data_IF_646817647395
#
_entry.id   IF_646817647395
#
_cell.length_a   1.000
_cell.length_b   1.000
_cell.length_c   1.000
_cell.angle_alpha   90.00
_cell.angle_beta   90.00
_cell.angle_gamma   90.00
#
_symmetry.space_group_name_H-M   'P 1'
#
loop_
_entity.id
_entity.type
_entity.pdbx_description
1 polymer ?
#
# COMPACT_ATOMS: atom_id res chain seq x y z
N UNK A 1 3.26 -9.04 -13.36
CA UNK A 1 4.12 -8.56 -12.09
C UNK A 1 5.45 -9.61 -11.83
N UNK A 2 6.59 -8.77 -11.69
CA UNK A 2 7.73 -10.03 -11.34
C UNK A 2 7.19 -10.17 -9.53
N UNK A 3 7.41 -11.32 -9.27
CA UNK A 3 7.05 -11.80 -7.95
C UNK A 3 8.47 -10.77 -7.04
N UNK A 4 7.85 -10.35 -5.72
CA UNK A 4 8.51 -10.18 -5.41
C UNK A 4 9.23 -11.11 -4.06
N UNK A 5 10.55 -10.41 -3.41
CA UNK A 5 11.00 -11.19 -2.18
C UNK A 5 11.67 -10.32 -1.46
N UNK A 6 10.96 -10.98 0.25
CA UNK A 6 10.85 -10.19 1.13
C UNK A 6 12.36 -10.24 1.57
N UNK A 7 12.86 -9.20 1.98
CA UNK A 7 14.00 -8.99 2.94
C UNK A 7 13.91 -8.39 3.87
N UNK A 8 13.44 -9.20 5.10
CA UNK A 8 13.58 -8.56 6.75
C UNK A 8 14.52 -8.22 7.22
N UNK A 9 15.04 -6.94 7.12
CA UNK A 9 16.54 -6.81 8.30
C UNK A 9 16.27 -6.65 9.25
N UNK A 10 15.42 -6.13 9.93
CA UNK A 10 14.82 -5.68 11.38
C UNK A 10 13.98 -6.64 11.91
N UNK A 11 13.92 -6.87 13.41
CA UNK A 11 12.91 -7.64 13.68
C UNK A 11 12.40 -6.62 15.31
N UNK A 12 11.39 -6.08 14.94
CA UNK A 12 10.88 -5.34 16.21
C UNK A 12 8.48 -5.84 16.38
N UNK A 13 8.00 -5.60 16.92
CA UNK A 13 6.49 -5.29 17.28
C UNK A 13 6.59 -3.79 16.92
N UNK A 14 5.77 -3.38 16.06
CA UNK A 14 5.72 -1.95 15.47
C UNK A 14 4.43 -1.35 16.19
N UNK A 15 5.12 -0.37 16.75
CA UNK A 15 3.73 0.63 17.59
C UNK A 15 2.84 1.10 16.74
N UNK A 16 2.93 1.13 15.36
CA UNK A 16 2.02 1.51 14.62
C UNK A 16 0.68 0.58 14.38
N UNK A 17 1.06 -0.28 15.39
CA UNK A 17 -0.53 -1.37 15.70
C UNK A 17 -1.74 -1.72 14.79
N UNK A 18 -1.31 -2.23 13.52
CA UNK A 18 -2.46 -1.99 13.08
C UNK A 18 -3.50 -3.35 13.03
N UNK A 19 -4.57 -3.59 13.02
CA UNK A 19 -5.70 -4.87 13.37
C UNK A 19 -5.21 -5.58 12.61
N UNK A 20 -5.10 -5.21 11.59
CA UNK A 20 -5.15 -5.94 10.55
C UNK A 20 -3.68 -6.77 9.68
N UNK A 21 -3.22 -6.71 10.72
CA UNK A 21 -1.43 -6.55 10.52
C UNK A 21 -0.64 -8.04 10.23
N UNK A 22 -0.53 -8.67 9.08
CA UNK A 22 -0.66 -10.19 8.95
C UNK A 22 0.50 -10.68 9.42
N UNK A 23 1.45 -10.00 9.94
CA UNK A 23 3.08 -10.53 10.47
C UNK A 23 3.46 -9.81 11.12
N UNK A 24 4.10 -10.00 12.49
CA UNK A 24 4.89 -9.12 13.15
C UNK A 24 5.91 -9.64 13.85
N UNK A 25 7.12 -8.68 14.16
CA UNK A 25 8.22 -8.69 14.59
C UNK A 25 7.72 -9.47 16.09
N UNK A 26 9.02 -10.05 16.76
CA UNK A 26 8.77 -10.64 17.50
C UNK A 26 9.63 -9.71 19.04
N UNK A 27 10.43 -9.03 18.79
CA UNK A 27 11.33 -8.49 19.31
C UNK A 27 10.50 -7.07 20.21
N UNK A 28 10.99 -6.43 21.35
CA UNK A 28 10.13 -5.53 21.88
C UNK A 28 10.90 -4.28 21.40
N UNK A 29 11.89 -4.39 21.32
CA UNK A 29 12.72 -2.95 20.97
C UNK A 29 13.70 -3.06 19.16
N UNK A 30 13.27 -2.35 18.05
CA UNK A 30 13.94 -2.73 17.18
C UNK A 30 15.68 -3.36 17.34
N UNK A 31 16.07 -4.25 16.49
CA UNK A 31 17.08 -5.05 16.46
C UNK A 31 17.45 -5.62 14.86
N UNK A 32 18.54 -5.70 14.43
CA UNK A 32 19.07 -6.18 13.53
C UNK A 32 18.29 -8.12 13.90
N UNK A 33 17.77 -8.31 12.44
CA UNK A 33 17.75 -9.43 12.43
C UNK A 33 19.79 -10.48 12.27
N UNK A 34 19.72 -11.56 12.75
CA UNK A 34 21.06 -12.48 12.00
C UNK A 34 21.02 -12.56 10.64
N UNK A 35 21.83 -12.11 10.16
CA UNK A 35 21.90 -12.27 8.48
C UNK A 35 21.73 -11.22 7.95
N UNK A 36 21.04 -10.36 8.42
CA UNK A 36 20.31 -9.55 7.79
C UNK A 36 21.10 -8.64 6.58
N UNK A 37 22.23 -8.75 6.60
CA UNK A 37 23.40 -8.22 5.65
C UNK A 37 22.92 -9.40 4.44
N UNK A 38 22.14 -10.31 4.14
CA UNK A 38 22.34 -11.45 2.43
C UNK A 38 20.92 -10.81 2.61
N UNK A 39 21.10 -10.51 1.13
CA UNK A 39 19.51 -9.92 0.55
C UNK A 39 19.54 -10.60 -0.48
N UNK A 40 17.76 -11.43 -0.59
CA UNK A 40 17.94 -11.93 -1.42
C UNK A 40 18.15 -11.81 -3.24
N UNK A 41 18.83 -12.99 -4.12
CA UNK A 41 19.14 -12.31 -5.42
C UNK A 41 18.03 -12.57 -6.25
N UNK A 42 17.30 -11.35 -6.03
CA UNK A 42 15.85 -11.48 -7.06
C UNK A 42 15.56 -10.00 -7.69
N UNK A 43 15.28 -10.07 -8.38
CA UNK A 43 15.30 -8.35 -9.24
C UNK A 43 14.09 -7.29 -7.97
N UNK A 44 13.42 -7.77 -7.72
CA UNK A 44 12.16 -7.00 -6.93
C UNK A 44 12.59 -7.41 -5.38
N UNK A 45 13.04 -5.91 -4.19
CA UNK A 45 12.70 -6.87 -3.03
C UNK A 45 11.89 -5.92 -2.26
N UNK A 46 10.96 -6.71 -1.54
CA UNK A 46 10.19 -5.95 -0.37
C UNK A 46 11.17 -5.73 0.90
N UNK A 47 10.96 -4.55 1.17
CA UNK A 47 11.57 -4.11 2.34
C UNK A 47 10.86 -4.37 3.99
N UNK A 48 10.88 -5.28 4.56
CA UNK A 48 10.37 -5.45 5.86
C UNK A 48 8.78 -5.76 5.27
N UNK A 49 8.32 -6.59 5.19
CA UNK A 49 7.15 -7.99 4.54
C UNK A 49 6.49 -7.81 6.60
N UNK A 50 6.58 -7.58 7.41
CA UNK A 50 6.65 -8.20 8.92
C UNK A 50 6.93 -6.72 9.77
N UNK A 51 7.03 -5.47 9.39
CA UNK A 51 7.55 -4.67 10.46
C UNK A 51 7.94 -3.20 9.35
N UNK A 52 7.27 -2.46 9.64
CA UNK A 52 7.82 -0.89 8.98
C UNK A 52 9.29 -0.34 9.58
N UNK A 53 10.27 -0.36 9.22
CA UNK A 53 11.76 0.76 9.22
C UNK A 53 12.01 1.75 9.47
N UNK A 54 10.68 2.49 8.95
CA UNK A 54 10.31 3.90 9.07
C UNK A 54 9.36 4.45 10.64
N UNK A 55 9.06 3.11 11.31
CA UNK A 55 8.38 3.17 12.78
C UNK A 55 9.17 4.40 13.72
N UNK A 56 8.42 5.14 13.98
CA UNK A 56 9.18 6.18 14.98
C UNK A 56 9.88 5.73 15.72
N UNK A 57 9.90 4.30 17.00
CA UNK A 57 10.86 3.63 17.20
C UNK A 57 12.14 3.07 17.19
N UNK A 58 12.06 2.86 15.73
CA UNK A 58 13.26 2.15 14.81
C UNK A 58 14.29 3.46 15.13
N UNK A 59 15.96 3.18 15.28
CA UNK A 59 16.77 4.19 15.33
C UNK A 59 17.40 4.35 13.90
N UNK A 60 17.50 5.52 13.56
CA UNK A 60 17.94 6.16 12.45
C UNK A 60 19.20 5.09 11.52
N UNK A 61 20.01 5.20 12.71
CA UNK A 61 21.42 4.51 12.36
C UNK A 61 21.19 3.32 12.08
N UNK A 62 19.96 2.34 12.54
CA UNK A 62 19.85 1.09 11.72
C UNK A 62 18.86 0.73 10.17
N UNK A 63 17.97 1.94 10.18
CA UNK A 63 17.28 2.63 8.65
C UNK A 63 18.77 3.17 7.49
N UNK A 64 19.81 3.90 8.26
CA UNK A 64 21.27 3.97 7.54
C UNK A 64 21.61 2.35 6.96
N UNK A 65 21.99 1.45 8.10
CA UNK A 65 22.92 0.57 7.78
C UNK A 65 21.80 -0.42 6.75
N UNK A 66 20.86 -0.26 6.89
CA UNK A 66 19.73 -1.28 5.57
C UNK A 66 19.73 -0.61 4.46
N UNK A 67 20.05 0.89 4.14
CA UNK A 67 19.91 1.53 2.74
C UNK A 67 21.37 1.83 2.54
N UNK A 68 22.26 1.62 3.43
CA UNK A 68 23.84 1.41 2.60
C UNK A 68 23.94 0.17 1.96
N UNK A 69 23.18 -1.09 2.69
CA UNK A 69 23.50 -2.55 2.53
C UNK A 69 22.97 -2.40 0.92
N UNK A 70 21.61 -1.70 1.21
CA UNK A 70 20.54 -2.19 -0.30
C UNK A 70 21.51 -1.04 -2.04
N UNK A 71 21.90 0.26 -1.11
CA UNK A 71 22.57 1.09 -2.03
C UNK A 71 23.78 0.04 -2.97
N UNK A 72 24.29 -0.82 -2.33
CA UNK A 72 25.54 -1.76 -2.70
C UNK A 72 25.04 -2.84 -4.10
N UNK A 73 23.79 -2.98 -4.32
CA UNK A 73 23.54 -4.27 -4.93
C UNK A 73 22.46 -3.92 -5.67
N UNK A 74 22.59 -4.16 -6.96
CA UNK A 74 21.18 -4.13 -8.98
C UNK A 74 20.15 -3.80 -7.99
N UNK A 75 19.54 -4.78 -7.31
CA UNK A 75 18.21 -4.87 -6.86
C UNK A 75 17.19 -3.74 -7.17
N UNK A 76 15.87 -3.75 -7.09
CA UNK A 76 14.76 -2.66 -7.38
C UNK A 76 14.46 -3.06 -5.48
N UNK A 77 14.55 -1.90 -4.60
CA UNK A 77 13.64 -1.61 -3.43
C UNK A 77 12.53 -1.22 -3.79
N UNK A 78 11.21 -1.79 -2.48
CA UNK A 78 10.31 -1.48 -2.01
C UNK A 78 10.21 -0.93 -1.18
N UNK A 79 10.22 0.32 -0.36
CA UNK A 79 9.99 0.85 0.66
C UNK A 79 8.83 0.98 0.92
N UNK A 80 8.11 0.20 2.25
CA UNK A 80 6.22 0.62 2.03
C UNK A 80 6.07 1.18 3.77
N UNK A 81 5.50 2.32 4.31
CA UNK A 81 5.16 2.78 5.35
C UNK A 81 4.25 3.36 5.29
N UNK A 82 3.47 3.50 6.72
CA UNK A 82 2.28 4.42 7.42
C UNK A 82 3.26 5.29 7.85
N UNK A 83 4.28 5.50 8.01
CA UNK A 83 5.20 6.69 8.79
C UNK A 83 5.86 7.75 7.67
N UNK A 84 5.47 8.16 6.30
CA UNK A 84 5.62 8.77 5.20
C UNK A 84 6.56 10.13 5.43
N UNK A 85 6.39 10.99 6.43
CA UNK A 85 7.28 11.72 6.95
C UNK A 85 8.58 11.79 7.43
N UNK A 86 8.66 10.32 7.91
CA UNK A 86 10.11 9.86 8.41
C UNK A 86 11.12 9.61 6.72
N UNK A 87 10.22 9.94 5.42
CA UNK A 87 10.83 9.83 4.37
C UNK A 87 12.27 10.91 3.93
N UNK A 88 11.43 11.95 4.98
CA UNK A 88 12.23 13.15 4.57
C UNK A 88 13.84 12.94 5.41
N UNK A 89 14.22 12.23 6.16
CA UNK A 89 15.05 11.82 7.01
C UNK A 89 16.44 11.37 6.49
N UNK A 90 15.72 10.46 5.07
CA UNK A 90 16.23 9.64 4.53
C UNK A 90 16.58 9.64 2.78
N UNK A 91 15.93 10.92 2.27
CA UNK A 91 16.07 10.97 1.02
C UNK A 91 17.44 10.71 0.27
N UNK A 92 18.83 11.32 0.63
CA UNK A 92 19.48 10.89 0.78
C UNK A 92 20.60 9.30 0.47
N UNK A 93 19.56 8.62 1.56
CA UNK A 93 19.96 7.29 1.48
C UNK A 93 19.19 6.38 0.85
N UNK A 94 18.24 7.02 0.06
CA UNK A 94 17.56 5.40 -0.47
C UNK A 94 18.43 5.56 -2.25
N UNK A 95 18.75 4.02 -2.60
CA UNK A 95 19.03 3.66 -3.45
C UNK A 95 18.49 3.92 -4.99
N UNK A 96 19.05 4.04 -5.83
CA UNK A 96 19.05 4.83 -6.91
C UNK A 96 17.93 3.89 -7.63
N UNK A 97 17.66 2.59 -7.44
CA UNK A 97 16.54 2.13 -8.12
C UNK A 97 15.13 1.56 -6.92
N UNK A 98 14.36 2.46 -6.79
CA UNK A 98 13.93 2.46 -5.50
C UNK A 98 12.52 3.04 -5.68
N UNK A 99 11.58 2.13 -5.34
CA UNK A 99 9.81 2.44 -5.29
C UNK A 99 9.58 2.72 -3.82
N UNK A 100 9.33 4.41 -3.69
CA UNK A 100 8.93 4.36 -2.08
C UNK A 100 7.18 4.67 -2.18
N UNK A 101 6.94 3.89 -1.52
CA UNK A 101 5.34 3.47 -1.16
C UNK A 101 4.92 4.20 0.57
N UNK A 102 3.28 4.65 0.36
CA UNK A 102 2.64 4.45 1.60
C UNK A 102 1.69 3.79 1.80
N UNK A 103 1.54 3.29 2.73
CA UNK A 103 -0.11 2.39 2.55
C UNK A 103 -0.94 3.49 2.92
N UNK A 104 -2.16 3.09 2.61
CA UNK A 104 -3.22 4.09 3.00
C UNK A 104 -4.48 3.05 3.09
N UNK A 105 -5.48 2.87 3.52
CA UNK A 105 -6.55 2.14 3.21
C UNK A 105 -7.63 2.76 2.73
N UNK A 106 -7.92 4.28 2.70
CA UNK A 106 -8.98 4.60 2.36
C UNK A 106 -8.68 6.09 2.31
N UNK A 107 -9.37 7.57 1.76
CA UNK A 107 -9.12 8.79 2.20
C UNK A 107 -10.02 9.38 3.64
N UNK A 108 -10.85 8.01 4.62
CA UNK A 108 -11.46 7.72 5.57
C UNK A 108 -10.19 7.59 6.80
N UNK A 109 -10.20 8.34 7.73
CA UNK A 109 -9.61 7.50 9.41
C UNK A 109 -10.46 6.27 9.66
N UNK A 110 -10.64 5.28 9.80
CA UNK A 110 -10.94 4.17 9.92
C UNK A 110 -10.53 4.01 11.64
N UNK A 111 -9.65 4.55 12.17
CA UNK A 111 -9.04 4.09 13.16
C UNK A 111 -8.40 2.64 13.76
N UNK A 112 -8.21 1.81 12.56
CA UNK A 112 -7.82 0.52 12.72
C UNK A 112 -6.70 0.34 13.56
N UNK A 113 -5.33 1.58 13.32
CA UNK A 113 -4.18 1.41 13.37
C UNK A 113 -3.99 2.93 14.16
N UNK A 114 -3.00 3.11 14.63
CA UNK A 114 -2.47 4.52 15.52
C UNK A 114 -1.21 5.15 14.61
N UNK A 115 -1.36 4.37 13.46
CA UNK A 115 -0.43 5.57 12.43
C UNK A 115 -1.32 6.79 11.86
N UNK A 116 -0.57 7.64 11.49
CA UNK A 116 -1.20 9.29 10.65
C UNK A 116 -2.50 9.05 10.24
N UNK A 117 -3.26 9.62 10.01
CA UNK A 117 -4.43 9.72 9.21
C UNK A 117 -4.38 9.27 7.77
N UNK A 118 -5.00 8.48 6.78
CA UNK A 118 -4.46 8.64 5.28
C UNK A 118 -4.13 9.42 4.81
N UNK A 119 -5.07 10.71 5.03
CA UNK A 119 -4.85 12.11 3.82
C UNK A 119 -3.67 12.66 4.14
N UNK A 120 -3.30 12.68 5.72
CA UNK A 120 -1.96 13.03 5.87
C UNK A 120 -0.92 12.57 5.57
N UNK A 121 -0.73 11.20 5.08
CA UNK A 121 0.18 10.47 4.65
C UNK A 121 0.01 10.79 3.15
N UNK A 122 -0.59 10.71 2.35
CA UNK A 122 -0.79 11.28 0.99
C UNK A 122 -0.64 12.96 1.34
N UNK A 123 -0.65 13.42 1.65
CA UNK A 123 -0.25 14.58 1.74
C UNK A 123 1.38 14.65 2.16
N UNK A 124 1.86 14.19 2.84
CA UNK A 124 3.62 13.92 3.09
C UNK A 124 4.11 13.31 1.57
N UNK A 125 3.51 12.42 1.23
CA UNK A 125 3.15 12.03 -0.45
C UNK A 125 3.90 13.07 -1.32
N UNK A 126 2.82 13.64 -1.32
CA UNK A 126 2.41 14.35 -2.38
C UNK A 126 3.63 15.63 -2.31
N UNK A 127 4.49 15.78 -1.27
CA UNK A 127 5.09 16.72 -0.56
C UNK A 127 6.77 16.15 -1.20
N UNK A 128 6.53 15.05 -0.68
CA UNK A 128 8.04 14.01 -0.79
C UNK A 128 8.95 13.74 -2.24
N UNK A 129 7.36 13.53 -3.43
CA UNK A 129 7.47 13.66 -4.84
C UNK A 129 7.73 14.98 -5.27
N UNK A 130 7.17 16.09 -4.83
CA UNK A 130 7.65 17.21 -5.14
C UNK A 130 9.52 17.55 -4.76
N UNK A 131 9.75 17.04 -3.42
CA UNK A 131 10.86 17.53 -2.94
C UNK A 131 11.79 16.29 -4.03
N UNK A 132 11.59 15.02 -4.77
CA UNK A 132 12.42 14.29 -5.45
C UNK A 132 12.95 14.93 -6.66
N UNK A 133 11.72 15.48 -6.87
CA UNK A 133 11.52 16.08 -8.47
C UNK A 133 12.77 17.19 -8.34
N UNK A 134 12.30 17.99 -7.44
CA UNK A 134 13.44 19.16 -7.23
C UNK A 134 15.06 18.72 -6.87
N UNK A 135 15.52 17.96 -6.27
CA UNK A 135 16.96 17.32 -5.86
C UNK A 135 17.40 16.31 -7.21
N UNK A 136 16.30 16.46 -8.05
CA UNK A 136 16.59 15.71 -9.70
C UNK A 136 17.04 13.30 -8.85
N UNK A 137 16.23 13.67 -8.32
CA UNK A 137 15.80 11.66 -7.53
C UNK A 137 15.18 11.39 -8.41
N UNK A 138 15.51 11.40 -9.67
CA UNK A 138 14.28 11.05 -10.56
C UNK A 138 14.29 9.43 -10.92
N UNK A 139 15.21 8.82 -10.52
CA UNK A 139 15.64 7.47 -10.49
C UNK A 139 14.35 6.53 -9.52
N UNK A 140 13.93 7.22 -8.42
CA UNK A 140 13.26 7.44 -7.38
C UNK A 140 11.76 7.07 -7.36
N UNK A 141 11.18 6.35 -7.49
CA UNK A 141 9.66 6.67 -8.17
C UNK A 141 8.65 6.42 -6.63
N UNK A 142 7.46 6.85 -6.73
CA UNK A 142 7.07 7.18 -5.59
C UNK A 142 5.16 6.24 -6.54
N UNK A 143 5.18 5.55 -5.36
CA UNK A 143 3.85 4.57 -5.52
C UNK A 143 3.02 4.78 -4.03
N UNK A 144 1.73 4.23 -4.57
CA UNK A 144 0.53 4.21 -3.20
C UNK A 144 0.06 2.81 -3.19
N UNK A 145 -0.05 2.13 -1.68
CA UNK A 145 -0.31 0.77 -1.76
C UNK A 145 -1.77 1.16 -0.90
N UNK A 146 -2.82 1.11 -1.36
CA UNK A 146 -4.08 0.71 -0.43
C UNK A 146 -4.67 -0.33 -0.17
N UNK A 147 -4.16 -0.77 1.19
CA UNK A 147 -4.27 -2.03 1.77
C UNK A 147 -4.27 -1.57 3.28
N UNK A 148 -5.45 -2.75 4.38
CA UNK A 148 -6.31 -3.33 2.89
C UNK A 148 -7.34 -2.24 2.88
N UNK A 149 -8.02 -2.62 1.21
CA UNK A 149 -8.82 -1.22 1.05
C UNK A 149 -10.30 -1.51 1.72
N UNK A 150 -10.74 -0.07 2.60
CA UNK A 150 -11.45 -0.31 3.25
C UNK A 150 -12.48 0.66 2.37
N UNK A 151 -14.08 1.21 2.95
CA UNK A 151 -14.43 2.26 2.95
C UNK A 151 -14.01 3.64 2.35
N UNK A 152 -14.37 3.85 1.23
CA UNK A 152 -13.41 5.39 1.12
C UNK A 152 -14.68 6.24 0.43
N UNK A 153 -14.26 7.85 -0.05
CA UNK A 153 -15.16 8.51 -0.71
C UNK A 153 -15.23 8.84 -2.19
N UNK A 154 -16.15 9.37 -2.66
CA UNK A 154 -16.14 9.91 -3.59
C UNK A 154 -14.40 10.62 -4.12
N UNK A 155 -13.88 11.13 -3.10
CA UNK A 155 -12.38 11.99 -3.61
C UNK A 155 -11.51 11.16 -3.50
N UNK A 156 -11.65 9.61 -3.25
CA UNK A 156 -10.11 9.25 -2.84
C UNK A 156 -9.34 9.18 -4.01
N UNK A 157 -10.23 9.09 -5.28
CA UNK A 157 -8.97 9.06 -6.22
C UNK A 157 -8.13 10.48 -6.58
N UNK A 158 -9.23 11.39 -6.10
CA UNK A 158 -8.55 12.52 -6.79
C UNK A 158 -7.45 13.17 -5.23
N UNK A 159 -7.77 12.61 -4.30
CA UNK A 159 -6.91 12.84 -3.61
C UNK A 159 -5.55 12.10 -3.77
N UNK A 160 -5.67 10.86 -4.12
CA UNK A 160 -4.04 10.10 -5.19
C UNK A 160 -3.83 10.86 -6.27
N UNK A 161 -4.18 11.28 -6.82
CA UNK A 161 -3.79 12.28 -7.89
C UNK A 161 -3.07 13.57 -7.72
N UNK A 162 -2.97 14.03 -6.81
CA UNK A 162 -2.60 14.78 -6.13
C UNK A 162 -1.19 14.79 -6.01
N UNK A 163 -0.78 13.32 -5.00
CA UNK A 163 0.64 12.68 -5.17
C UNK A 163 1.30 12.74 -6.56
N UNK A 164 0.23 12.53 -7.87
CA UNK A 164 1.23 12.18 -8.93
C UNK A 164 2.05 10.69 -9.11
N UNK A 165 1.36 9.36 -8.32
CA UNK A 165 1.79 8.28 -8.07
C UNK A 165 2.56 7.96 -9.05
N UNK A 166 3.16 7.04 -9.59
CA UNK A 166 3.83 5.86 -10.83
C UNK A 166 2.82 4.71 -11.14
N UNK A 167 2.69 4.14 -9.87
CA UNK A 167 2.26 2.78 -9.15
C UNK A 167 0.83 3.26 -8.22
N UNK A 168 -0.12 2.48 -8.32
CA UNK A 168 -0.90 2.37 -7.48
C UNK A 168 -1.60 0.85 -7.35
N UNK A 169 -0.87 0.12 -5.61
CA UNK A 169 -1.39 -0.91 -5.83
C UNK A 169 -2.60 -0.66 -5.05
N UNK A 170 -3.66 -1.71 -5.26
CA UNK A 170 -5.09 -2.19 -4.49
C UNK A 170 -4.90 -3.47 -4.02
N UNK A 171 -5.20 -3.70 -2.87
CA UNK A 171 -5.45 -5.24 -2.05
C UNK A 171 -6.44 -4.97 -1.37
N UNK A 172 -7.05 -6.24 -0.94
CA UNK A 172 -7.91 -6.53 -0.12
C UNK A 172 -7.13 -7.11 0.70
N UNK A 173 -8.05 -7.19 2.05
CA UNK A 173 -7.70 -8.01 3.98
C UNK A 173 -7.53 -9.61 3.37
N UNK A 174 -5.92 -9.22 3.38
CA UNK A 174 -5.37 -11.26 3.12
C UNK A 174 -5.48 -12.19 4.27
N UNK A 175 -5.42 -11.92 5.56
CA UNK A 175 -5.33 -12.70 6.61
C UNK A 175 -6.78 -13.51 7.22
N UNK A 176 -7.94 -12.84 6.66
CA UNK A 176 -9.15 -13.57 7.92
C UNK A 176 -9.02 -13.54 8.95
N UNK A 177 -8.36 -12.23 9.57
CA UNK A 177 -8.76 -11.86 10.83
C UNK A 177 -10.07 -11.38 10.95
N UNK A 178 -10.65 -10.94 12.03
CA UNK A 178 -11.90 -10.22 12.36
C UNK A 178 -12.47 -9.42 11.11
N UNK A 179 -13.90 -9.37 10.82
CA UNK A 179 -14.63 -8.22 10.18
C UNK A 179 -13.71 -6.65 10.33
N UNK A 180 -13.17 -6.97 8.93
CA UNK A 180 -13.11 -5.21 8.33
C UNK A 180 -13.82 -5.03 7.32
N UNK A 181 -14.25 -3.39 7.65
CA UNK A 181 -15.90 -3.38 6.15
C UNK A 181 -14.63 -3.51 5.46
N UNK A 182 -15.01 -3.95 4.23
CA UNK A 182 -14.46 -4.36 2.72
C UNK A 182 -15.68 -3.80 1.87
N UNK A 183 -15.27 -2.25 0.84
CA UNK A 183 -16.20 -1.77 -0.03
C UNK A 183 -16.63 -2.73 -0.98
N UNK A 184 -17.59 -2.60 -1.23
CA UNK A 184 -18.34 -3.11 -2.95
C UNK A 184 -17.21 -3.25 -3.93
N UNK A 185 -17.18 -4.66 -4.50
CA UNK A 185 -16.46 -4.49 -6.30
C UNK A 185 -16.37 -3.69 -6.68
N UNK A 186 -17.49 -3.38 -7.13
CA UNK A 186 -17.79 -2.54 -8.22
C UNK A 186 -17.68 -0.68 -7.54
N UNK A 187 -17.43 -0.42 -6.34
CA UNK A 187 -16.77 0.69 -6.02
C UNK A 187 -15.14 0.93 -6.35
N UNK A 188 -14.74 -0.59 -6.07
CA UNK A 188 -13.42 -0.50 -5.76
C UNK A 188 -12.88 -0.85 -7.73
N UNK A 189 -13.92 -1.40 -8.57
CA UNK A 189 -13.58 -1.26 -10.04
C UNK A 189 -13.66 0.13 -10.68
N UNK A 190 -14.48 0.78 -9.70
CA UNK A 190 -14.72 2.32 -10.47
C UNK A 190 -13.33 2.90 -9.44
N UNK A 191 -13.09 3.29 -8.45
CA UNK A 191 -12.08 4.18 -7.97
C UNK A 191 -10.69 3.06 -8.97
N UNK A 192 -10.15 1.82 -9.31
CA UNK A 192 -9.42 1.48 -9.62
C UNK A 192 -8.86 2.36 -11.50
N UNK A 193 -10.43 2.39 -12.16
CA UNK A 193 -10.97 3.20 -13.49
C UNK A 193 -10.22 4.51 -13.17
N UNK A 194 -10.69 5.05 -11.89
CA UNK A 194 -10.39 6.29 -11.98
C UNK A 194 -9.01 6.55 -11.94
N UNK A 195 -8.25 6.04 -11.15
CA UNK A 195 -6.83 6.16 -11.32
C UNK A 195 -5.99 5.73 -11.90
N UNK A 196 -6.35 4.55 -13.20
CA UNK A 196 -6.01 4.16 -14.31
C UNK A 196 -5.92 5.56 -14.90
N UNK A 197 -6.54 6.35 -15.02
CA UNK A 197 -6.48 7.68 -15.87
C UNK A 197 -4.88 8.61 -15.55
N UNK A 198 -3.93 8.43 -14.30
CA UNK A 198 -3.16 8.75 -14.39
C UNK A 198 -1.90 7.93 -13.52
N UNK A 199 -2.11 6.74 -13.47
CA UNK A 199 -1.02 5.88 -12.79
C UNK A 199 -1.40 4.49 -13.54
N UNK A 200 -0.21 3.51 -12.92
CA UNK A 200 -0.40 2.33 -13.36
C UNK A 200 -1.08 1.86 -12.17
N UNK A 201 -1.92 1.12 -12.67
CA UNK A 201 -2.88 0.37 -11.26
C UNK A 201 -3.02 -1.64 -11.38
N UNK A 202 -2.24 -1.73 -10.23
CA UNK A 202 -2.59 -3.37 -10.15
C UNK A 202 -3.35 -3.72 -8.89
N UNK A 203 -4.20 -4.64 -8.71
CA UNK A 203 -5.73 -4.93 -7.99
C UNK A 203 -4.72 -6.54 -7.65
N UNK A 204 -4.82 -6.80 -6.34
CA UNK A 204 -3.49 -7.59 -6.17
C UNK A 204 -5.19 -8.60 -5.28
N UNK A 205 -5.21 -9.89 -5.97
CA UNK A 205 -6.06 -11.08 -4.94
C UNK A 205 -7.13 -11.88 -6.53
N UNK A 206 -6.67 -10.64 -7.48
CA UNK A 206 -7.56 -10.93 -8.97
C UNK A 206 -6.57 -11.43 -10.36
N UNK A 207 -7.04 -12.24 -10.65
CA UNK A 207 -6.28 -12.35 -12.34
C UNK A 207 -7.36 -11.53 -13.03
N UNK A 208 -7.13 -10.60 -13.60
CA UNK A 208 -7.91 -9.45 -14.21
C UNK A 208 -8.21 -10.07 -15.56
N UNK A 209 -7.53 -10.90 -16.13
CA UNK A 209 -7.73 -11.89 -17.25
C UNK A 209 -8.38 -13.13 -17.21
N UNK A 210 -8.71 -13.57 -16.12
CA UNK A 210 -9.27 -14.88 -15.92
C UNK A 210 -10.83 -14.56 -15.71
N UNK A 211 -11.62 -14.75 -16.50
CA UNK A 211 -13.24 -15.09 -16.37
C UNK A 211 -14.04 -14.97 -14.74
N UNK A 212 -13.46 -14.32 -14.07
CA UNK A 212 -13.97 -14.45 -12.74
C UNK A 212 -15.11 -13.90 -12.47
N UNK A 213 -16.16 -14.69 -12.02
CA UNK A 213 -17.80 -14.01 -11.74
C UNK A 213 -17.75 -13.43 -10.49
N UNK A 214 -18.81 -12.63 -10.14
CA UNK A 214 -18.77 -11.83 -9.28
C UNK A 214 -18.80 -12.55 -7.84
N UNK A 215 -19.70 -13.82 -8.22
CA UNK A 215 -19.66 -15.08 -6.69
C UNK A 215 -18.48 -15.59 -6.55
N UNK A 216 -17.38 -15.50 -7.34
CA UNK A 216 -16.18 -16.39 -7.13
C UNK A 216 -15.40 -15.15 -5.70
N UNK A 217 -15.74 -14.26 -5.49
CA UNK A 217 -15.75 -12.82 -4.62
C UNK A 217 -15.63 -13.07 -3.60
N UNK A 218 -14.54 -13.66 -2.37
CA UNK A 218 -14.94 -13.13 -0.58
C UNK A 218 -15.85 -11.63 -0.04
N UNK A 219 -16.60 -11.41 -0.70
CA UNK A 219 -17.32 -10.42 0.09
C UNK A 219 -17.88 -11.17 0.71
N UNK A 220 -17.58 -10.69 2.46
CA UNK A 220 -18.04 -11.15 3.84
C UNK A 220 -18.72 -9.41 4.01
N UNK A 221 -20.00 -10.04 4.14
CA UNK A 221 -21.02 -8.83 4.77
C UNK A 221 -21.04 -8.61 6.28
N UNK A 222 -20.68 -7.52 6.26
CA UNK A 222 -20.93 -7.03 7.82
C UNK A 222 -21.84 -7.43 8.94
N UNK A 223 -20.99 -8.12 10.09
CA UNK A 223 -21.50 -8.99 10.91
C UNK A 223 -22.74 -7.64 11.70
N UNK A 224 -24.06 -8.19 12.16
CA UNK A 224 -24.89 -7.03 12.34
C UNK A 224 -24.02 -6.24 13.78
N UNK A 225 -23.73 -6.75 14.45
CA UNK A 225 -22.80 -6.01 15.82
C UNK A 225 -22.16 -4.97 15.69
N UNK A 226 -21.13 -4.90 13.89
CA UNK A 226 -20.61 -3.62 13.48
C UNK A 226 -21.69 -2.73 12.63
N UNK A 227 -22.79 -3.25 12.30
CA UNK A 227 -23.63 -1.92 11.86
C UNK A 227 -24.27 -1.14 12.30
N UNK A 228 -23.19 0.05 12.20
CA UNK A 228 -23.97 1.18 13.13
C UNK A 228 -24.90 1.89 11.90
N UNK A 229 -26.12 3.00 12.49
CA UNK A 229 -26.68 3.28 11.40
C UNK A 229 -25.86 4.70 11.04
N UNK A 230 -24.68 4.59 11.67
CA UNK A 230 -23.79 6.12 11.07
C UNK A 230 -22.86 5.74 9.50
N UNK A 231 -22.34 4.29 9.66
CA UNK A 231 -21.91 3.70 8.36
C UNK A 231 -22.38 3.09 7.61
N UNK A 232 -24.12 3.35 7.14
CA UNK A 232 -24.48 2.70 6.45
C UNK A 232 -25.28 4.07 5.80
N UNK A 233 -25.35 5.15 5.43
CA UNK A 233 -26.06 5.95 5.00
C UNK A 233 -25.20 6.29 3.63
N UNK A 234 -25.20 5.37 2.79
CA UNK A 234 -25.24 5.74 1.53
C UNK A 234 -26.20 4.51 0.63
N UNK A 235 -28.08 4.86 -0.21
CA UNK A 235 -28.85 3.66 -0.18
C UNK A 235 -28.36 3.70 -1.76
N UNK A 236 -27.65 4.29 -2.15
CA UNK A 236 -27.38 4.48 -4.06
C UNK A 236 -26.40 3.42 -4.33
N UNK A 237 -26.22 2.75 -3.30
CA UNK A 237 -25.12 1.50 -4.10
C UNK A 237 -25.57 -0.03 -3.77
N UNK A 238 -27.19 0.11 -3.95
CA UNK A 238 -27.85 -1.69 -4.45
C UNK A 238 -27.97 -1.88 -5.39
N UNK A 239 -27.35 -1.54 -6.80
CA UNK A 239 -28.04 -2.28 -7.21
C UNK A 239 -26.63 -1.88 -8.81
N UNK A 240 -26.03 -2.94 -9.20
CA UNK A 240 -25.53 -3.21 -10.36
C UNK A 240 -25.89 -3.90 -10.94
N UNK A 241 -26.89 -3.98 -11.80
CA UNK A 241 -27.78 -4.66 -12.89
C UNK A 241 -27.29 -4.05 -14.30
N UNK A 242 -26.15 -3.05 -14.47
CA UNK A 242 -26.16 -3.05 -15.84
C UNK A 242 -24.87 -3.97 -16.67
N UNK A 243 -25.16 -4.82 -17.14
CA UNK A 243 -24.29 -5.63 -17.99
C UNK A 243 -23.88 -5.06 -19.04
N UNK A 244 -23.91 -4.02 -19.65
CA UNK A 244 -23.08 -2.93 -20.49
C UNK A 244 -21.33 -2.23 -20.11
N UNK A 245 -21.55 -2.31 -18.77
CA UNK A 245 -20.02 -1.74 -17.60
C UNK A 245 -19.04 -3.13 -17.89
N UNK A 246 -18.94 -4.18 -18.75
CA UNK A 246 -18.28 -5.51 -19.48
C UNK A 246 -17.73 -5.35 -20.29
N UNK A 247 -18.16 -4.35 -21.39
CA UNK A 247 -17.41 -4.89 -22.97
C UNK A 247 -16.07 -4.25 -22.59
N UNK A 248 -15.32 -5.98 -22.74
CA UNK A 248 -13.79 -5.94 -22.87
C UNK A 248 -13.06 -5.71 -24.01
N UNK A 249 -13.39 -4.49 -25.10
CA UNK A 249 -12.71 -4.10 -25.95
C UNK A 249 -11.32 -2.84 -25.93
N UNK A 250 -11.58 -2.38 -24.90
CA UNK A 250 -10.52 -1.34 -24.76
C UNK A 250 -9.20 -1.12 -23.71
N UNK A 251 -8.98 -2.67 -23.53
CA UNK A 251 -7.31 -3.31 -23.32
C UNK A 251 -6.35 -3.87 -23.54
N UNK A 252 -5.42 -2.49 -24.40
CA UNK A 252 -4.53 -2.76 -25.37
C UNK A 252 -3.47 -3.60 -23.92
N UNK A 253 -3.17 -4.74 -24.44
CA UNK A 253 -1.82 -5.40 -24.36
C UNK A 253 -0.60 -4.87 -23.95
N UNK A 254 -0.05 -4.90 -23.24
CA UNK A 254 1.53 -4.58 -22.83
C UNK A 254 2.05 -5.32 -21.77
N UNK A 255 3.21 -5.96 -22.70
CA UNK A 255 4.28 -7.08 -22.37
C UNK A 255 4.96 -7.04 -20.91
#
# INVERSE_FOLDING_TARGET
MTETKDWKPIDFQCTIECLYCPEHGNSVVPMLRPGWQTIPNHYAIFVAGDTDIFAPEVPDDMIRKVMEKARKTWNTFIFSTKNPSRYFEFIDDFPANSLISVTVESDIDHHFSKAEPPLTRLRWMKELNTTLKKERRGDVEVCISIQPILPFSENFAASIEEVKPSQVGIGYELTGLKWFPTPEFCDVLSLARALSAFSLVNIHGVDIDADTELEDWPFRSCPEEYQSPEMLRNPALNTCDDPSLLNSENYHQFY
#
